data_IF_552556194117
#
_entry.id   IF_552556194117
#
_cell.length_a   1.000
_cell.length_b   1.000
_cell.length_c   1.000
_cell.angle_alpha   90.00
_cell.angle_beta   90.00
_cell.angle_gamma   90.00
#
_symmetry.space_group_name_H-M   'P 1'
#
loop_
_entity.id
_entity.type
_entity.pdbx_description
1 polymer ?
#
# COMPACT_ATOMS: atom_id res chain seq x y z
N UNK A 1 3.15 8.04 -6.58
CA UNK A 1 3.21 7.53 -5.16
C UNK A 1 1.39 6.83 -4.73
N UNK A 2 0.92 8.33 -4.72
CA UNK A 2 -0.85 8.02 -4.72
C UNK A 2 -1.86 6.61 -5.42
N UNK A 3 -1.14 6.36 -6.36
CA UNK A 3 -1.58 5.15 -7.65
C UNK A 3 -1.45 3.72 -6.01
N UNK A 4 -0.25 4.01 -5.54
CA UNK A 4 -0.01 2.40 -5.00
C UNK A 4 -1.22 2.46 -3.63
N UNK A 5 -0.84 3.65 -2.90
CA UNK A 5 -1.78 3.28 -1.75
C UNK A 5 -3.46 3.10 -2.46
N UNK A 6 -3.68 3.99 -3.12
CA UNK A 6 -4.75 3.41 -3.74
C UNK A 6 -5.56 2.16 -4.10
N UNK A 7 -4.78 1.89 -4.92
CA UNK A 7 -4.60 0.33 -5.41
C UNK A 7 -4.50 -0.72 -4.34
N UNK A 8 -3.62 -0.47 -3.20
CA UNK A 8 -3.96 -1.09 -1.80
C UNK A 8 -4.82 -1.23 -1.61
N UNK A 9 -5.52 -0.32 -0.92
CA UNK A 9 -7.06 0.29 -0.41
C UNK A 9 -8.01 -0.86 -1.62
N UNK A 10 -7.72 -0.77 -2.51
CA UNK A 10 -9.11 -1.37 -3.43
C UNK A 10 -8.91 -2.70 -3.53
N UNK A 11 -7.37 -3.32 -3.27
CA UNK A 11 -7.20 -4.77 -3.27
C UNK A 11 -7.36 -5.47 -1.82
N UNK A 12 -7.20 -4.84 -0.69
CA UNK A 12 -7.68 -5.10 0.81
C UNK A 12 -8.90 -4.64 1.26
N UNK A 13 -9.66 -3.78 0.38
CA UNK A 13 -11.19 -3.12 0.97
C UNK A 13 -11.14 -2.18 1.87
N UNK A 14 -10.03 -2.09 2.44
CA UNK A 14 -9.50 -0.77 3.25
C UNK A 14 -8.20 -0.43 3.62
N UNK A 15 -8.27 0.89 4.29
CA UNK A 15 -6.19 1.34 4.58
C UNK A 15 -5.87 0.61 5.51
N UNK A 16 -7.04 0.29 6.71
CA UNK A 16 -7.22 -0.08 7.90
C UNK A 16 -6.15 -1.76 7.49
N UNK A 17 -6.61 -2.33 6.80
CA UNK A 17 -6.25 -3.55 6.47
C UNK A 17 -4.95 -3.49 5.13
N UNK A 18 -4.89 -2.31 4.40
CA UNK A 18 -3.82 -2.34 3.56
C UNK A 18 -2.52 -1.68 4.75
N UNK A 19 -2.76 -0.93 6.01
CA UNK A 19 -1.85 -0.93 6.24
C UNK A 19 -1.27 -1.92 7.25
N UNK A 20 -1.79 -2.90 7.84
CA UNK A 20 -1.24 -4.28 8.37
C UNK A 20 -0.84 -5.30 7.34
N UNK A 21 -1.04 -5.13 5.99
CA UNK A 21 -0.66 -5.87 5.07
C UNK A 21 1.18 -5.29 5.01
N UNK A 22 1.27 -4.20 5.08
CA UNK A 22 2.35 -3.25 4.93
C UNK A 22 2.90 -3.36 6.70
N UNK A 23 2.70 -4.23 7.57
CA UNK A 23 3.25 -4.00 9.01
C UNK A 23 3.36 -2.75 9.48
N UNK A 24 2.02 -1.53 9.49
CA UNK A 24 1.98 -0.31 9.68
C UNK A 24 0.81 -0.44 10.42
N UNK A 25 1.09 0.71 12.03
CA UNK A 25 -0.38 0.90 12.33
C UNK A 25 -1.43 1.68 11.68
N UNK A 26 -3.03 1.75 11.72
CA UNK A 26 -3.17 2.68 10.89
C UNK A 26 -3.35 4.19 10.98
N UNK A 27 -2.53 4.29 12.06
CA UNK A 27 -2.14 5.72 12.37
C UNK A 27 -1.10 6.42 11.67
N UNK A 28 0.20 5.46 11.36
CA UNK A 28 1.65 5.34 10.77
C UNK A 28 0.84 5.37 8.96
N UNK A 29 0.21 4.64 8.81
CA UNK A 29 -0.27 4.47 7.13
C UNK A 29 -0.98 5.71 6.74
N UNK A 30 -2.07 6.40 7.77
CA UNK A 30 -3.10 7.78 7.35
C UNK A 30 -1.58 9.02 7.28
N UNK A 31 -0.57 8.80 8.06
CA UNK A 31 0.68 10.17 7.75
C UNK A 31 0.72 9.78 6.77
N UNK A 32 1.48 8.84 6.06
CA UNK A 32 2.01 8.57 4.47
C UNK A 32 0.80 9.21 3.78
N UNK A 33 -0.12 8.93 3.95
CA UNK A 33 -1.02 9.07 2.57
C UNK A 33 -1.05 10.29 3.13
N UNK A 34 -1.18 10.84 3.96
CA UNK A 34 -1.16 12.63 3.99
C UNK A 34 -0.33 12.71 3.55
N UNK A 35 0.89 12.60 3.51
CA UNK A 35 2.27 13.18 3.06
C UNK A 35 2.48 12.67 1.72
N UNK A 36 1.97 12.20 1.42
CA UNK A 36 1.26 12.24 -0.32
C UNK A 36 0.56 12.58 -0.81
N UNK A 37 -0.55 12.45 -0.32
CA UNK A 37 -1.61 13.76 -0.82
C UNK A 37 -1.25 15.32 -0.76
N UNK A 38 -0.51 15.61 -0.05
CA UNK A 38 0.51 16.79 -0.22
C UNK A 38 1.38 17.16 -0.26
N UNK A 39 1.67 16.37 -1.63
CA UNK A 39 2.72 16.29 -2.63
C UNK A 39 4.00 16.45 -1.61
N UNK A 40 3.90 15.80 -0.51
CA UNK A 40 5.55 16.36 0.40
C UNK A 40 6.25 14.72 0.18
N UNK A 41 7.42 14.92 0.36
CA UNK A 41 8.35 13.79 -0.03
C UNK A 41 7.99 12.86 1.47
N UNK A 42 8.39 11.34 0.93
CA UNK A 42 8.40 10.11 2.11
C UNK A 42 9.21 9.71 1.63
N UNK A 43 9.85 9.08 2.77
CA UNK A 43 11.36 8.21 2.55
C UNK A 43 11.20 7.09 1.85
N UNK A 44 12.58 7.29 1.09
CA UNK A 44 12.36 6.38 0.04
C UNK A 44 12.22 4.71 0.69
N UNK A 45 12.55 4.50 1.74
CA UNK A 45 11.76 2.69 2.30
C UNK A 45 10.71 2.88 2.34
N UNK A 46 9.16 3.82 2.72
CA UNK A 46 8.46 3.81 2.70
C UNK A 46 7.57 3.22 0.87
N UNK A 47 8.41 4.48 0.22
CA UNK A 47 7.93 4.21 -1.50
C UNK A 47 8.20 2.80 -2.18
N UNK A 48 9.62 2.46 -1.51
CA UNK A 48 9.94 0.65 -2.25
C UNK A 48 9.44 -0.12 -1.61
N UNK A 49 8.87 0.12 -0.13
CA UNK A 49 7.75 -1.30 0.53
C UNK A 49 6.15 -1.34 -0.45
N UNK A 50 5.84 -0.02 -0.53
CA UNK A 50 4.52 0.03 -1.15
C UNK A 50 4.91 -0.30 -3.09
N UNK A 51 6.00 -0.18 -3.30
CA UNK A 51 5.94 -0.46 -4.66
C UNK A 51 6.35 -2.16 -4.53
N UNK A 52 6.89 -2.69 -3.85
CA UNK A 52 7.22 -3.91 -3.48
C UNK A 52 5.78 -4.86 -3.35
N UNK A 53 5.04 -3.99 -2.38
CA UNK A 53 3.47 -4.75 -2.09
C UNK A 53 2.98 -4.97 -2.92
N UNK A 54 2.55 -3.97 -4.09
CA UNK A 54 1.75 -3.49 -5.35
C UNK A 54 2.39 -4.79 -5.97
N UNK A 55 3.92 -4.88 -6.54
CA UNK A 55 3.95 -5.53 -7.48
C UNK A 55 3.83 -7.80 -7.02
N UNK A 56 4.19 -7.59 -5.39
CA UNK A 56 3.84 -8.96 -4.76
C UNK A 56 2.26 -9.16 -5.28
N UNK A 57 1.43 -8.26 -5.26
CA UNK A 57 0.42 -8.26 -5.59
C UNK A 57 -0.35 -8.58 -7.07
N UNK A 58 0.21 -7.63 -7.92
CA UNK A 58 0.53 -8.37 -9.18
C UNK A 58 0.55 -9.17 -10.20
N UNK A 59 1.78 -9.66 -9.26
CA UNK A 59 2.48 -10.53 -9.46
C UNK A 59 1.88 -12.04 -9.55
N UNK A 60 1.29 -12.07 -8.10
CA UNK A 60 0.67 -13.21 -7.19
C UNK A 60 -1.18 -13.12 -8.01
N UNK A 61 -1.46 -12.38 -8.74
CA UNK A 61 -2.61 -12.36 -9.21
C UNK A 61 -3.06 -13.45 -9.88
N UNK A 62 -1.69 -14.24 -10.65
CA UNK A 62 -1.96 -16.12 -11.00
C UNK A 62 -2.19 -16.68 -10.20
N UNK A 63 -1.96 -16.75 -8.92
CA UNK A 63 -1.94 -18.24 -8.10
C UNK A 63 -3.20 -17.80 -7.19
N UNK A 64 -3.99 -16.99 -6.93
CA UNK A 64 -5.36 -16.81 -6.50
C UNK A 64 -6.85 -17.28 -7.69
N UNK A 65 -6.43 -18.43 -8.31
CA UNK A 65 -6.80 -19.47 -9.20
C UNK A 65 -7.09 -20.63 -8.68
N UNK A 66 -7.69 -20.85 -7.02
CA UNK A 66 -8.41 -21.90 -6.60
C UNK A 66 -8.23 -21.65 -5.18
N UNK A 67 -9.91 -20.99 -4.58
CA UNK A 67 -10.62 -21.67 -4.01
C UNK A 67 -11.92 -21.81 -3.96
#
# INVERSE_FOLDING_TARGET
MDYNVNFLCFVFGSHEKAAESLGYTARHYRKIRKKIEDGEEIPQRIEKLLQTKVRELQLGGADHACR
#
